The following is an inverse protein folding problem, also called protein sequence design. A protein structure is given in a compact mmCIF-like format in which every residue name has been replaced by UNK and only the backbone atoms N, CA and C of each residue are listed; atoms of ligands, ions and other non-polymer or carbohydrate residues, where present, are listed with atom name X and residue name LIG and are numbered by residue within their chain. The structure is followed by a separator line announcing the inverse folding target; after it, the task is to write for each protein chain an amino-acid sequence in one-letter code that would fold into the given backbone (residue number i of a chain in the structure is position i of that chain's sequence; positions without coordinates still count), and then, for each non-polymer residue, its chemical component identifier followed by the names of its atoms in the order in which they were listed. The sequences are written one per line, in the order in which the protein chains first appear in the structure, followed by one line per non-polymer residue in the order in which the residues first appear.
data_IF_593543848567
#
_entry.id   IF_593543848567
#
_cell.length_a   1.000
_cell.length_b   1.000
_cell.length_c   1.000
_cell.angle_alpha   90.00
_cell.angle_beta   90.00
_cell.angle_gamma   90.00
#
_symmetry.space_group_name_H-M   'P 1'
#
loop_
_entity.id
_entity.type
_entity.pdbx_description
1 polymer ?
#
# COMPACT_ATOMS: atom_id res chain seq x y z
N UNK A 1 -4.44 -17.74 -6.93
CA UNK A 1 -4.65 -16.59 -6.52
C UNK A 1 -3.76 -15.94 -5.28
N UNK A 2 -2.45 -16.66 -5.07
CA UNK A 2 -1.43 -16.41 -4.31
C UNK A 2 -0.36 -15.17 -5.50
N UNK A 3 -0.52 -15.40 -6.39
CA UNK A 3 0.41 -14.62 -7.54
C UNK A 3 0.29 -13.24 -7.59
N UNK A 4 -0.54 -12.63 -7.04
CA UNK A 4 -0.45 -11.18 -7.08
C UNK A 4 -0.43 -10.63 -5.65
N UNK A 5 -0.66 -11.32 -4.62
CA UNK A 5 -0.71 -9.87 -3.06
C UNK A 5 0.76 -9.75 -2.94
N UNK A 6 1.62 -10.76 -3.54
CA UNK A 6 3.17 -9.93 -3.57
C UNK A 6 3.83 -9.96 -3.94
N UNK A 7 3.22 -9.40 -5.48
CA UNK A 7 3.81 -8.55 -6.53
C UNK A 7 3.28 -6.71 -6.12
N UNK A 8 2.01 -6.75 -5.37
CA UNK A 8 1.55 -5.38 -5.09
C UNK A 8 2.97 -4.44 -4.06
N UNK A 9 4.21 -5.31 -3.95
CA UNK A 9 4.93 -4.64 -3.41
C UNK A 9 6.45 -4.14 -4.12
N UNK A 10 6.03 -4.48 -5.97
CA UNK A 10 7.13 -4.53 -6.11
C UNK A 10 7.66 -3.04 -6.68
N UNK A 11 7.33 -2.30 -6.26
CA UNK A 11 7.55 -0.55 -6.59
C UNK A 11 8.68 -0.23 -5.45
N UNK A 12 9.86 -0.51 -5.95
CA UNK A 12 11.15 0.73 -5.48
C UNK A 12 12.41 -0.64 -6.21
N UNK A 13 13.26 0.07 -6.63
CA UNK A 13 14.74 0.05 -6.61
C UNK A 13 15.67 0.93 -5.31
N UNK A 14 16.19 0.03 -4.97
CA UNK A 14 17.06 0.68 -4.30
C UNK A 14 18.14 -1.01 -3.54
N UNK A 15 19.49 -0.36 -4.07
CA UNK A 15 20.71 -1.16 -3.98
C UNK A 15 20.81 -1.36 -2.32
N UNK A 16 20.88 -3.20 -2.44
CA UNK A 16 21.22 -3.61 -1.40
C UNK A 16 21.89 -5.10 -1.78
N UNK A 17 23.12 -4.76 -1.33
CA UNK A 17 24.01 -6.29 -1.63
C UNK A 17 23.51 -7.06 -0.35
N UNK A 18 22.25 -7.54 -0.28
CA UNK A 18 22.01 -8.99 0.47
C UNK A 18 21.80 -10.39 -0.79
N UNK A 19 22.57 -11.02 -0.30
CA UNK A 19 23.15 -12.26 -0.82
C UNK A 19 21.66 -12.70 -0.52
N UNK A 20 20.93 -13.02 -1.52
CA UNK A 20 19.55 -13.68 -1.69
C UNK A 20 19.85 -15.20 -1.43
N UNK A 21 18.59 -15.54 -0.37
CA UNK A 21 18.81 -17.02 -0.03
C UNK A 21 18.19 -17.91 -1.76
N UNK A 22 19.53 -19.06 -1.76
CA UNK A 22 18.73 -19.99 -2.76
C UNK A 22 16.94 -20.22 -2.08
N UNK A 23 16.71 -20.73 -3.42
CA UNK A 23 14.84 -21.04 -2.99
C UNK A 23 15.47 -22.62 -2.32
N UNK A 24 16.21 -23.52 -1.94
CA UNK A 24 16.37 -24.60 -1.53
C UNK A 24 16.70 -24.32 0.14
N UNK A 25 17.26 -22.74 0.27
CA UNK A 25 17.57 -22.24 1.79
C UNK A 25 15.63 -21.72 2.51
N UNK A 26 15.39 -21.59 2.17
CA UNK A 26 14.11 -21.12 2.23
C UNK A 26 13.11 -22.29 3.29
N UNK A 27 12.50 -21.39 4.57
CA UNK A 27 11.98 -22.50 5.45
C UNK A 27 10.45 -22.98 4.65
N UNK A 28 10.34 -24.23 4.93
CA UNK A 28 9.30 -25.09 4.44
C UNK A 28 8.09 -24.53 4.12
N UNK A 29 7.34 -23.47 5.37
CA UNK A 29 6.56 -22.87 5.21
C UNK A 29 6.21 -21.80 4.29
N UNK A 30 7.48 -21.01 3.80
CA UNK A 30 8.27 -20.14 3.39
C UNK A 30 8.19 -20.69 1.44
N UNK A 31 8.26 -21.62 1.49
CA UNK A 31 8.66 -22.56 0.01
C UNK A 31 7.10 -22.77 -0.32
N UNK A 32 5.90 -23.56 0.44
CA UNK A 32 4.89 -23.77 0.38
C UNK A 32 3.89 -22.41 -0.12
N UNK A 33 4.05 -21.19 0.47
CA UNK A 33 3.69 -19.90 0.16
C UNK A 33 3.74 -19.40 -1.49
N UNK A 34 5.54 -19.61 -1.45
CA UNK A 34 6.06 -19.28 -2.66
C UNK A 34 6.18 -19.42 -3.70
N UNK A 35 5.65 -21.46 -3.66
CA UNK A 35 5.99 -22.53 -4.81
C UNK A 35 5.26 -21.97 -5.91
N UNK A 36 4.54 -21.31 -6.75
CA UNK A 36 4.69 -20.64 -7.88
C UNK A 36 6.02 -19.48 -8.56
N UNK A 37 6.45 -19.19 -7.78
CA UNK A 37 8.01 -19.03 -8.24
C UNK A 37 9.48 -19.69 -8.60
N UNK A 38 9.22 -20.79 -7.48
CA UNK A 38 10.40 -21.93 -7.83
C UNK A 38 11.00 -21.64 -8.42
N UNK A 39 10.33 -21.88 -9.73
CA UNK A 39 10.98 -21.97 -10.79
C UNK A 39 11.90 -20.85 -11.56
N UNK A 40 11.03 -19.50 -11.01
CA UNK A 40 11.70 -18.44 -11.79
C UNK A 40 12.62 -17.97 -10.66
N UNK A 41 12.49 -18.15 -9.23
CA UNK A 41 13.63 -17.79 -7.89
C UNK A 41 15.09 -17.12 -8.29
N UNK A 42 15.73 -18.07 -8.98
CA UNK A 42 17.02 -17.51 -9.28
C UNK A 42 16.86 -16.73 -10.62
N UNK A 43 16.05 -16.12 -11.37
CA UNK A 43 15.72 -15.09 -11.90
C UNK A 43 15.38 -13.73 -11.33
N UNK A 44 14.65 -13.92 -10.10
CA UNK A 44 13.92 -12.74 -9.19
C UNK A 44 15.59 -11.93 -8.97
N UNK A 45 15.50 -10.60 -8.97
CA UNK A 45 16.55 -9.90 -8.54
C UNK A 45 16.97 -9.93 -6.71
N UNK A 46 17.98 -9.45 -6.16
CA UNK A 46 17.90 -9.86 -4.39
C UNK A 46 16.65 -8.78 -3.59
N UNK A 47 16.24 -7.99 -4.22
CA UNK A 47 15.39 -7.28 -3.75
C UNK A 47 14.23 -7.81 -4.13
N UNK A 48 13.53 -8.51 -5.38
CA UNK A 48 12.07 -8.97 -5.45
C UNK A 48 12.49 -9.85 -4.61
N UNK A 49 13.55 -11.39 -4.12
CA UNK A 49 13.31 -12.18 -3.04
C UNK A 49 12.69 -12.02 -1.72
N UNK A 50 13.74 -10.80 -1.51
CA UNK A 50 13.61 -10.58 -0.10
C UNK A 50 12.26 -9.55 0.36
N UNK A 51 11.35 -9.14 -0.70
CA UNK A 51 9.71 -8.87 -0.72
C UNK A 51 8.93 -9.89 -0.56
N UNK A 52 9.52 -10.92 -1.40
CA UNK A 52 8.46 -12.59 -1.57
C UNK A 52 8.57 -12.74 -0.41
N UNK A 53 10.17 -13.10 0.47
CA UNK A 53 10.02 -13.67 1.51
C UNK A 53 9.27 -12.84 2.63
N UNK A 54 9.59 -11.94 2.92
CA UNK A 54 8.82 -10.36 3.40
C UNK A 54 7.29 -10.77 3.67
N UNK A 55 6.62 -11.11 2.15
CA UNK A 55 5.38 -10.95 2.27
C UNK A 55 5.26 -12.74 2.59
N UNK A 56 5.88 -13.52 2.63
CA UNK A 56 5.24 -14.87 3.06
C UNK A 56 5.64 -14.91 4.73
N UNK A 57 6.42 -14.39 5.25
CA UNK A 57 6.22 -14.38 6.58
C UNK A 57 5.49 -13.83 7.16
N UNK A 58 4.87 -12.94 6.48
CA UNK A 58 3.62 -12.20 6.77
C UNK A 58 2.31 -12.61 6.73
N UNK A 59 2.05 -13.67 5.72
CA UNK A 59 1.28 -14.34 5.62
C UNK A 59 0.56 -15.51 6.58
N UNK A 60 1.97 -16.06 6.53
CA UNK A 60 2.63 -17.03 7.63
C UNK A 60 2.11 -16.89 9.32
N UNK A 61 2.54 -15.84 9.23
CA UNK A 61 2.50 -15.01 10.88
C UNK A 61 0.50 -14.66 11.15
N UNK A 62 0.04 -14.69 9.93
CA UNK A 62 -1.54 -14.33 10.13
C UNK A 62 -2.44 -15.24 10.53
N UNK A 63 -3.34 -15.29 11.17
CA UNK A 63 -4.33 -16.35 11.73
C UNK A 63 -5.08 -15.92 9.94
N UNK A 64 -6.24 -16.84 10.03
CA UNK A 64 -7.40 -17.63 9.09
C UNK A 64 -7.72 -16.26 9.03
N UNK A 65 -8.76 -15.69 9.95
CA UNK A 65 -9.16 -14.12 9.83
C UNK A 65 -8.57 -12.89 8.77
N UNK A 66 -7.59 -12.78 9.60
CA UNK A 66 -6.25 -12.11 8.81
C UNK A 66 -6.30 -12.19 7.24
N UNK A 67 -5.75 -13.70 7.00
CA UNK A 67 -5.98 -14.13 5.86
C UNK A 67 -6.90 -13.57 4.83
N UNK A 68 -7.98 -14.00 5.32
CA UNK A 68 -9.27 -13.61 4.41
C UNK A 68 -9.82 -12.18 4.23
N UNK A 69 -9.44 -11.43 5.43
CA UNK A 69 -9.54 -9.95 5.20
C UNK A 69 -8.67 -9.25 4.03
N UNK A 70 -7.51 -9.96 4.06
CA UNK A 70 -6.21 -9.17 3.10
C UNK A 70 -6.55 -9.57 2.15
N UNK A 71 -7.36 -11.07 1.67
CA UNK A 71 -7.67 -11.97 0.50
C UNK A 71 -9.18 -10.89 -0.47
N UNK A 72 -9.75 -10.59 1.01
CA UNK A 72 -11.03 -9.62 0.68
C UNK A 72 -10.22 -8.35 0.16
N UNK A 73 -9.64 -7.75 0.56
CA UNK A 73 -9.33 -6.41 0.44
C UNK A 73 -8.34 -6.35 -1.02
N UNK A 74 -7.63 -7.65 -1.33
CA UNK A 74 -7.10 -7.66 -2.74
C UNK A 74 -7.77 -7.58 -3.89
N UNK A 75 -9.44 -8.86 -3.36
CA UNK A 75 -10.34 -8.62 -4.76
C UNK A 75 -10.94 -7.50 -4.82
N UNK A 76 -11.61 -6.80 -3.68
CA UNK A 76 -11.95 -5.55 -4.28
C UNK A 76 -10.87 -4.26 -4.69
N UNK A 77 -9.56 -4.52 -4.29
CA UNK A 77 -8.36 -4.00 -4.99
C UNK A 77 -8.25 -4.22 -6.71
N UNK A 78 -8.51 -5.16 -7.06
CA UNK A 78 -8.44 -5.90 -8.43
C UNK A 78 -9.68 -5.71 -9.01
N UNK A 79 -10.78 -5.55 -8.56
CA UNK A 79 -12.17 -4.81 -9.59
C UNK A 79 -11.93 -3.15 -9.84
N UNK A 80 -10.85 -2.83 -8.97
CA UNK A 80 -10.99 -1.14 -9.14
C UNK A 80 -10.60 -0.98 -10.69
N UNK A 81 -11.34 0.00 -11.60
CA UNK A 81 -10.65 0.26 -13.00
C UNK A 81 -9.25 0.96 -12.61
N UNK A 82 -8.49 0.36 -14.10
CA UNK A 82 -7.21 0.84 -13.52
C UNK A 82 -6.42 2.29 -13.11
N UNK A 83 -7.05 2.91 -13.71
CA UNK A 83 -6.81 4.83 -13.26
C UNK A 83 -7.29 5.01 -11.69
N UNK A 84 -7.82 4.10 -11.05
CA UNK A 84 -8.07 4.18 -9.52
C UNK A 84 -7.25 3.91 -9.12
N UNK A 85 -6.70 2.20 -9.46
CA UNK A 85 -6.04 1.64 -8.96
C UNK A 85 -4.26 2.31 -8.89
N UNK A 86 -4.07 3.10 -10.58
CA UNK A 86 -3.28 3.71 -10.35
C UNK A 86 -3.07 5.03 -9.66
N UNK A 87 -4.15 5.75 -9.44
CA UNK A 87 -4.73 6.76 -8.35
C UNK A 87 -3.95 6.34 -6.78
N UNK A 88 -4.52 4.96 -6.59
CA UNK A 88 -4.11 4.43 -4.94
C UNK A 88 -2.75 4.30 -5.21
N UNK A 89 -2.09 3.91 -5.75
CA UNK A 89 -0.43 3.24 -6.03
C UNK A 89 -0.20 4.70 -5.69
N UNK A 90 -0.21 5.59 -6.58
CA UNK A 90 0.48 6.84 -6.07
C UNK A 90 0.08 7.26 -5.01
N UNK A 91 -0.74 7.29 -4.49
CA UNK A 91 -0.89 7.76 -3.28
C UNK A 91 -0.47 6.86 -2.16
N UNK A 92 -0.45 5.71 -2.15
CA UNK A 92 0.66 4.58 -1.50
C UNK A 92 2.45 4.84 -1.53
N UNK A 93 2.72 5.50 -2.44
CA UNK A 93 4.05 5.87 -2.54
C UNK A 93 4.25 6.79 -1.91
N UNK A 94 3.64 8.02 -2.28
CA UNK A 94 3.62 9.33 -1.40
C UNK A 94 3.34 9.23 -0.02
N UNK A 95 2.55 8.27 0.70
CA UNK A 95 2.74 7.90 1.84
C UNK A 95 4.00 6.97 2.50
N UNK A 96 4.68 5.95 1.61
CA UNK A 96 5.66 5.43 1.95
C UNK A 96 6.92 6.31 1.84
N UNK A 97 7.47 7.44 1.59
CA UNK A 97 7.81 8.59 0.94
C UNK A 97 8.00 9.26 2.05
N UNK A 98 7.04 9.49 3.08
CA UNK A 98 6.93 10.27 4.54
C UNK A 98 7.83 9.65 6.03
N UNK A 99 8.24 10.57 6.41
CA UNK A 99 9.12 9.99 7.82
C UNK A 99 8.15 8.74 8.56
N UNK A 100 9.06 7.60 9.18
CA UNK A 100 8.30 6.68 9.78
C UNK A 100 7.06 7.19 11.37
N UNK A 101 7.38 8.48 11.86
CA UNK A 101 6.87 9.57 12.84
C UNK A 101 5.49 9.84 11.93
N UNK A 102 5.47 10.43 10.92
CA UNK A 102 4.26 10.75 9.84
C UNK A 102 3.54 9.46 9.51
N UNK A 103 4.19 8.27 9.33
CA UNK A 103 3.40 7.58 8.79
C UNK A 103 2.30 6.86 10.10
N UNK A 104 3.36 6.99 11.13
CA UNK A 104 2.35 6.10 12.22
C UNK A 104 1.60 7.22 12.52
N UNK A 105 1.42 8.42 12.44
CA UNK A 105 0.34 9.64 12.58
C UNK A 105 -0.76 9.69 12.11
N UNK A 106 -0.49 9.24 11.15
CA UNK A 106 -1.88 9.03 9.91
C UNK A 106 -2.47 7.64 10.32
N UNK A 107 -1.90 6.18 10.18
CA UNK A 107 -1.78 5.22 10.97
C UNK A 107 -3.10 5.31 11.97
N UNK A 108 -2.22 6.07 12.78
CA UNK A 108 -3.06 6.40 14.10
C UNK A 108 -4.22 7.25 14.00
N UNK A 109 -4.52 8.64 13.32
CA UNK A 109 -5.62 9.46 13.11
C UNK A 109 -6.68 8.11 11.78
N UNK A 110 -6.42 7.39 11.57
CA UNK A 110 -7.34 6.98 10.16
C UNK A 110 -7.91 5.45 11.03
N UNK A 111 -7.08 5.18 12.24
CA UNK A 111 -7.43 4.19 13.06
C UNK A 111 -8.88 4.68 14.17
N UNK A 112 -8.45 6.02 14.36
CA UNK A 112 -9.47 6.72 15.15
C UNK A 112 -10.56 6.79 14.10
N UNK A 113 -10.62 7.22 13.41
CA UNK A 113 -11.52 8.06 12.27
C UNK A 113 -12.41 6.90 11.99
N UNK A 114 -11.76 5.50 12.14
CA UNK A 114 -12.85 4.34 11.69
C UNK A 114 -13.56 3.47 13.09
N UNK A 115 -13.19 4.13 14.09
CA UNK A 115 -13.33 3.52 15.37
C UNK A 115 -14.97 5.05 15.37
N UNK A 116 -14.88 5.80 15.06
CA UNK A 116 -15.82 6.72 15.10
C UNK A 116 -17.81 6.60 14.33
N UNK A 117 -18.90 7.26 15.24
CA UNK A 117 -19.51 6.30 14.49
C UNK A 117 -19.96 6.91 13.15
N UNK A 118 -20.85 6.67 12.18
CA UNK A 118 -21.02 6.80 10.87
C UNK A 118 -21.01 8.62 10.40
N UNK A 119 -22.18 8.92 11.75
CA UNK A 119 -22.81 11.02 11.60
C UNK A 119 -21.41 11.32 12.29
N UNK A 120 -20.51 10.89 13.10
CA UNK A 120 -19.03 11.52 13.14
C UNK A 120 -18.69 11.20 11.97
N UNK A 121 -18.00 10.61 11.70
CA UNK A 121 -17.87 10.50 10.06
C UNK A 121 -18.11 11.08 9.24
N UNK A 122 -19.34 11.41 8.79
CA UNK A 122 -20.12 12.29 7.73
C UNK A 122 -19.51 13.77 7.91
N UNK A 123 -19.80 14.21 9.25
CA UNK A 123 -19.87 15.37 10.00
C UNK A 123 -18.40 15.92 9.54
N UNK A 124 -17.38 14.90 10.59
CA UNK A 124 -15.57 15.20 9.67
C UNK A 124 -15.51 15.62 8.21
N UNK A 125 -15.91 14.35 7.42
CA UNK A 125 -15.68 14.74 6.06
C UNK A 125 -16.34 15.34 5.02
N UNK A 126 -17.74 15.73 5.34
CA UNK A 126 -17.64 17.19 5.26
C UNK A 126 -17.33 18.75 5.32
N UNK A 127 -16.84 18.55 6.63
CA UNK A 127 -15.76 19.98 6.88
C UNK A 127 -14.82 19.92 6.77
N UNK A 128 -13.89 18.56 6.29
CA UNK A 128 -13.09 18.59 5.30
C UNK A 128 -13.65 18.62 3.90
N UNK A 129 -14.06 18.17 3.15
CA UNK A 129 -14.51 18.59 2.02
C UNK A 129 -15.07 20.03 1.60
N UNK A 130 -15.64 21.10 2.96
CA UNK A 130 -15.67 22.33 2.32
C UNK A 130 -14.47 23.65 2.04
N UNK A 131 -13.59 22.75 3.51
CA UNK A 131 -12.07 23.38 3.94
C UNK A 131 -11.43 23.39 2.53
N UNK A 132 -11.58 22.37 1.91
CA UNK A 132 -10.55 21.41 0.94
C UNK A 132 -11.04 22.61 -0.29
N UNK A 133 -12.06 22.46 -0.64
CA UNK A 133 -12.99 23.91 -1.94
C UNK A 133 -12.57 25.42 -1.21
N UNK A 134 -13.15 25.68 -0.64
CA UNK A 134 -12.61 27.15 -0.28
C UNK A 134 -10.90 27.45 -0.56
N UNK A 135 -10.08 26.85 0.29
CA UNK A 135 -9.08 27.02 -0.20
C UNK A 135 -8.20 26.63 -1.49
N UNK A 136 -8.92 25.98 -2.54
CA UNK A 136 -8.99 26.06 -3.85
C UNK A 136 -9.20 27.45 -4.52
N UNK A 137 -11.05 27.88 -4.20
CA UNK A 137 -11.39 28.86 -4.58
C UNK A 137 -10.25 29.68 -4.48
N UNK A 138 -9.66 30.33 -3.11
CA UNK A 138 -8.79 31.32 -2.87
C UNK A 138 -7.39 31.22 -3.50
N UNK A 139 -7.12 30.05 -4.06
CA UNK A 139 -5.95 29.91 -4.54
C UNK A 139 -6.08 30.11 -6.05
N UNK A 140 -7.20 30.09 -6.82
CA UNK A 140 -7.37 30.22 -8.34
C UNK A 140 -7.74 32.05 -8.40
N UNK A 141 -8.31 32.67 -7.28
CA UNK A 141 -8.70 33.66 -7.54
C UNK A 141 -7.24 34.57 -7.70
N UNK A 142 -6.09 33.89 -6.36
CA UNK A 142 -5.18 34.89 -6.58
C UNK A 142 -4.23 34.53 -7.77
N UNK A 143 -4.25 33.23 -7.90
CA UNK A 143 -3.15 32.81 -9.28
C UNK A 143 -4.41 33.69 -10.61
N UNK A 144 -5.37 34.24 -10.78
CA UNK A 144 -5.97 34.91 -11.34
C UNK A 144 -5.34 36.51 -11.67
N UNK A 145 -5.39 36.71 -10.47
CA UNK A 145 -5.08 38.10 -9.88
C UNK A 145 -3.72 38.56 -10.75
N UNK A 146 -2.88 37.18 -10.47
CA UNK A 146 -1.26 37.20 -10.78
C UNK A 146 -1.62 37.51 -12.04
N UNK A 147 -1.78 37.02 -13.03
CA UNK A 147 -2.13 36.22 -14.72
C UNK A 147 -2.68 37.77 -15.31
N UNK A 148 -3.42 38.45 -14.62
CA UNK A 148 -4.17 40.11 -15.15
C UNK A 148 -3.25 41.58 -14.78
N UNK A 149 -1.81 41.07 -13.86
CA UNK A 149 -1.21 42.14 -14.03
C UNK A 149 0.37 41.99 -14.29
#
# INVERSE_FOLDING_TARGET
MIKFILCALLAFANISLASALPWSELAKEEQAVLKQFSGQWSQLSSEQQEKLQLGANRWISMNSEQRQSLVNKFDQWQQLPPQQQAQLNKKFEQFKKLPAKQQQQLRNTHQRFKQLSRDKQRKLMDKFKKSKQQRQQKQNRNQSRRRNR
#
